data_IF_495396280054
#
_entry.id   IF_495396280054
#
_cell.length_a   1.000
_cell.length_b   1.000
_cell.length_c   1.000
_cell.angle_alpha   90.00
_cell.angle_beta   90.00
_cell.angle_gamma   90.00
#
_symmetry.space_group_name_H-M   'P 1'
#
loop_
_entity.id
_entity.type
_entity.pdbx_description
1 polymer ?
#
# COMPACT_ATOMS: atom_id res chain seq x y z
N UNK A 1 -15.34 2.37 -30.02
CA UNK A 1 -15.78 2.14 -28.65
C UNK A 1 -14.76 1.77 -27.43
N UNK A 2 -13.51 2.16 -26.95
CA UNK A 2 -12.59 1.84 -26.27
C UNK A 2 -12.42 2.14 -24.76
N UNK A 3 -13.59 1.63 -24.25
CA UNK A 3 -13.33 2.51 -22.69
C UNK A 3 -12.76 1.14 -22.07
N UNK A 4 -12.65 -0.40 -22.52
CA UNK A 4 -11.90 -1.56 -21.72
C UNK A 4 -10.81 -1.33 -21.92
N UNK A 5 -10.01 -0.98 -22.04
CA UNK A 5 -8.39 -0.71 -21.80
C UNK A 5 -7.76 -0.43 -20.35
N UNK A 6 -8.26 0.98 -19.66
CA UNK A 6 -8.21 1.89 -18.66
C UNK A 6 -8.65 0.84 -17.33
N UNK A 7 -10.03 -0.14 -17.35
CA UNK A 7 -10.33 -0.84 -16.61
C UNK A 7 -9.28 -2.47 -16.54
N UNK A 8 -8.94 -2.59 -17.52
CA UNK A 8 -8.26 -3.56 -16.98
C UNK A 8 -6.80 -3.43 -17.05
N UNK A 9 -5.95 -1.97 -17.57
CA UNK A 9 -4.74 -1.20 -16.69
C UNK A 9 -4.89 -0.99 -15.07
N UNK A 10 -5.75 -0.68 -14.51
CA UNK A 10 -5.94 0.04 -13.41
C UNK A 10 -6.02 -1.41 -12.95
N UNK A 11 -6.78 -2.65 -12.95
CA UNK A 11 -7.00 -3.89 -12.43
C UNK A 11 -5.47 -4.35 -12.17
N UNK A 12 -4.85 -4.36 -13.51
CA UNK A 12 -3.39 -4.71 -13.29
C UNK A 12 -2.41 -3.92 -12.25
N UNK A 13 -3.02 -2.93 -12.13
CA UNK A 13 -1.98 -1.81 -11.36
C UNK A 13 -2.09 -2.18 -9.81
N UNK A 14 -3.55 -2.55 -9.26
CA UNK A 14 -3.80 -2.51 -8.26
C UNK A 14 -3.33 -4.16 -7.59
N UNK A 15 -3.25 -5.39 -8.54
CA UNK A 15 -3.03 -6.30 -8.73
C UNK A 15 -0.99 -6.09 -8.09
N UNK A 16 -0.29 -5.69 -8.93
CA UNK A 16 0.61 -5.31 -8.45
C UNK A 16 1.10 -4.45 -6.92
N UNK A 17 0.31 -3.72 -6.61
CA UNK A 17 0.10 -3.19 -5.64
C UNK A 17 -0.05 -3.76 -4.42
N UNK A 18 -1.42 -4.65 -4.50
CA UNK A 18 -1.56 -5.57 -3.65
C UNK A 18 -0.44 -6.46 -3.31
N UNK A 19 0.13 -7.14 -4.08
CA UNK A 19 1.58 -8.22 -4.10
C UNK A 19 2.27 -7.76 -3.23
N UNK A 20 2.43 -6.00 -3.64
CA UNK A 20 4.00 -5.64 -2.76
C UNK A 20 3.30 -5.96 -1.68
N UNK A 21 2.39 -5.20 -1.33
CA UNK A 21 1.86 -5.06 0.25
C UNK A 21 1.65 -6.41 1.24
N UNK A 22 1.25 -7.21 0.26
CA UNK A 22 1.20 -8.77 1.11
C UNK A 22 2.51 -9.17 1.34
N UNK A 23 3.61 -8.86 0.55
CA UNK A 23 4.99 -9.06 0.67
C UNK A 23 5.80 -8.69 1.81
N UNK A 24 5.32 -7.17 2.12
CA UNK A 24 5.71 -6.65 2.96
C UNK A 24 5.54 -7.07 4.37
N UNK A 25 4.10 -7.05 4.29
CA UNK A 25 3.49 -8.02 5.46
C UNK A 25 3.67 -9.20 6.00
N UNK A 26 3.77 -10.00 4.73
CA UNK A 26 4.67 -11.18 5.27
C UNK A 26 6.01 -11.40 6.05
N UNK A 27 6.45 -10.35 5.31
CA UNK A 27 8.35 -10.73 5.89
C UNK A 27 7.78 -10.07 7.17
N UNK A 28 7.44 -8.87 7.67
CA UNK A 28 7.07 -8.45 9.22
C UNK A 28 6.38 -9.27 9.91
N UNK A 29 5.46 -9.79 9.13
CA UNK A 29 4.62 -11.18 10.20
C UNK A 29 5.66 -12.07 10.68
N UNK A 30 6.58 -12.37 9.84
CA UNK A 30 7.50 -13.83 9.84
C UNK A 30 8.99 -13.46 11.08
N UNK A 31 9.51 -12.20 11.43
CA UNK A 31 10.71 -11.57 12.08
C UNK A 31 10.44 -10.60 12.87
N UNK A 32 9.06 -9.72 12.42
CA UNK A 32 8.91 -8.65 13.80
C UNK A 32 7.63 -8.30 14.63
N UNK A 33 6.60 -8.90 13.90
CA UNK A 33 5.31 -8.66 13.97
C UNK A 33 4.63 -7.64 12.91
N UNK A 34 3.77 -7.79 12.58
CA UNK A 34 2.84 -6.86 11.43
C UNK A 34 2.86 -5.12 11.83
N UNK A 35 3.51 -4.70 12.83
CA UNK A 35 3.18 -3.56 13.29
C UNK A 35 4.80 -2.88 12.90
N UNK A 36 5.72 -3.55 12.56
CA UNK A 36 7.01 -2.99 11.75
C UNK A 36 6.84 -3.37 10.36
N UNK A 37 5.73 -3.19 9.91
CA UNK A 37 5.45 -3.01 8.40
C UNK A 37 5.49 -1.24 8.44
N UNK A 38 6.22 -0.63 7.33
CA UNK A 38 6.16 0.54 6.72
C UNK A 38 5.53 1.07 5.37
N UNK A 39 4.43 2.08 5.14
CA UNK A 39 4.11 3.15 4.47
C UNK A 39 5.54 3.22 3.20
N UNK A 40 6.49 3.57 3.70
CA UNK A 40 8.29 3.77 2.76
C UNK A 40 8.60 2.79 2.33
N UNK A 41 7.74 1.34 2.66
CA UNK A 41 8.52 0.03 2.17
C UNK A 41 7.61 -0.22 0.71
N UNK A 42 6.38 -0.42 1.11
CA UNK A 42 5.40 -0.28 -0.06
C UNK A 42 5.92 0.80 -1.32
N UNK A 43 6.03 1.80 -0.89
CA UNK A 43 6.18 3.03 -1.98
C UNK A 43 7.78 2.19 -2.41
N UNK A 44 8.92 2.40 -1.71
CA UNK A 44 9.88 1.94 -2.35
C UNK A 44 9.79 0.36 -3.27
N UNK A 45 9.10 -0.36 -2.67
CA UNK A 45 9.18 -1.49 -3.90
C UNK A 45 7.88 -1.20 -4.63
N UNK A 46 7.12 -0.75 -4.42
CA UNK A 46 6.06 -0.22 -6.16
C UNK A 46 6.90 0.51 -6.92
N UNK A 47 8.16 1.17 -6.28
CA UNK A 47 8.53 2.03 -7.76
C UNK A 47 10.04 1.02 -7.90
N UNK A 48 10.58 0.40 -7.28
CA UNK A 48 11.72 -0.86 -7.39
C UNK A 48 11.02 -1.50 -8.25
N UNK A 49 10.02 -2.38 -8.17
CA UNK A 49 9.36 -3.79 -8.72
C UNK A 49 8.73 -3.55 -9.73
N UNK A 50 8.14 -2.22 -10.19
CA UNK A 50 7.27 -1.92 -10.71
C UNK A 50 7.01 -1.04 -11.54
N UNK A 51 7.89 0.29 -11.54
CA UNK A 51 8.17 1.44 -11.45
C UNK A 51 7.07 2.21 -11.44
N UNK A 52 6.18 1.99 -10.47
CA UNK A 52 4.96 2.72 -10.20
C UNK A 52 5.10 4.09 -8.57
N UNK A 53 4.61 4.89 -9.00
CA UNK A 53 4.98 6.25 -8.18
C UNK A 53 3.10 6.20 -7.51
N UNK A 54 3.52 5.56 -6.15
CA UNK A 54 2.08 6.18 -5.04
C UNK A 54 2.36 7.39 -3.77
N UNK A 55 1.37 7.76 -3.73
CA UNK A 55 1.44 8.37 -2.60
C UNK A 55 2.00 7.53 -1.30
N UNK A 56 2.18 8.31 -0.02
CA UNK A 56 2.42 7.54 1.50
C UNK A 56 0.92 7.25 1.79
N UNK A 57 -0.16 7.81 1.40
CA UNK A 57 -1.82 7.72 1.84
C UNK A 57 -1.88 6.47 0.79
N UNK A 58 -1.68 6.73 -0.65
CA UNK A 58 -2.25 5.30 -0.92
C UNK A 58 -0.89 4.06 -0.36
N UNK A 59 0.19 3.55 -0.39
CA UNK A 59 0.77 2.90 0.39
C UNK A 59 0.18 2.12 1.56
N UNK A 60 -0.08 3.49 2.65
CA UNK A 60 -1.33 3.09 3.57
C UNK A 60 -2.55 2.25 3.47
N UNK A 61 -3.02 3.22 2.42
CA UNK A 61 -4.71 2.10 2.03
C UNK A 61 -4.20 0.48 1.61
N UNK A 62 -3.31 0.20 0.90
CA UNK A 62 -2.91 -1.32 0.83
C UNK A 62 -1.85 -1.75 1.68
N UNK A 63 -1.61 -1.11 2.39
CA UNK A 63 -1.05 -1.44 3.56
C UNK A 63 -2.31 -2.38 4.48
N UNK A 64 -3.55 -1.46 4.26
CA UNK A 64 -4.46 -1.87 5.67
C UNK A 64 -5.08 -2.83 4.95
N UNK A 65 -5.24 -2.88 3.84
CA UNK A 65 -5.93 -3.66 2.90
C UNK A 65 -5.15 -5.17 2.86
N UNK A 66 -4.04 -5.34 3.09
CA UNK A 66 -3.24 -6.70 3.22
C UNK A 66 -3.31 -6.99 4.60
N UNK A 67 -3.33 -5.77 5.74
CA UNK A 67 -3.47 -6.49 6.94
C UNK A 67 -4.69 -6.89 7.54
N UNK A 68 -5.78 -5.96 6.62
CA UNK A 68 -7.53 -6.36 6.90
C UNK A 68 -7.48 -8.17 6.06
N UNK A 69 -6.96 -8.35 5.50
CA UNK A 69 -7.12 -9.56 4.26
C UNK A 69 -6.13 -10.61 5.60
N UNK A 70 -5.09 -10.42 6.41
CA UNK A 70 -4.25 -11.12 7.32
C UNK A 70 -5.07 -11.41 8.36
N UNK A 71 -5.87 -10.45 8.89
CA UNK A 71 -7.27 -11.07 10.30
C UNK A 71 -5.80 -9.77 11.31
N UNK A 72 -5.11 -9.03 10.75
CA UNK A 72 -4.45 -7.55 11.33
C UNK A 72 -5.29 -6.74 11.73
N UNK A 73 -5.05 -6.10 12.91
CA UNK A 73 -5.27 -4.52 13.23
C UNK A 73 -5.23 -3.84 11.97
N UNK A 74 -5.96 -2.43 11.49
CA UNK A 74 -5.68 -1.79 10.67
C UNK A 74 -4.91 -0.61 11.41
N UNK A 75 -3.76 0.27 10.60
CA UNK A 75 -3.16 1.23 10.92
C UNK A 75 -4.06 2.65 10.65
N UNK A 76 -3.83 3.46 11.80
CA UNK A 76 -3.96 4.69 12.02
C UNK A 76 -4.57 5.92 10.59
N UNK A 77 -5.35 6.07 9.76
CA UNK A 77 -4.66 7.38 8.89
C UNK A 77 -3.98 8.27 9.50
N UNK A 78 -2.85 8.64 9.64
CA UNK A 78 -2.12 9.94 10.04
C UNK A 78 -3.12 11.42 9.75
N UNK A 79 -3.34 12.26 10.89
CA UNK A 79 -4.10 13.08 10.45
C UNK A 79 -3.01 13.91 9.65
N UNK A 80 -3.52 14.49 8.55
CA UNK A 80 -2.71 15.39 7.78
C UNK A 80 -2.77 16.95 8.52
N UNK A 81 -1.31 16.78 8.69
CA UNK A 81 -1.30 17.53 9.45
C UNK A 81 -1.75 19.47 9.14
N UNK A 82 -3.39 19.69 9.23
CA UNK A 82 -3.36 21.14 8.60
C UNK A 82 -2.15 21.88 9.43
N UNK A 83 -1.10 22.38 8.39
CA UNK A 83 -1.07 23.74 8.72
C UNK A 83 -2.13 25.14 9.02
N UNK A 84 -2.79 25.36 9.60
CA UNK A 84 -3.56 26.48 9.71
C UNK A 84 -2.57 27.04 10.53
N UNK A 85 -1.68 28.20 10.08
CA UNK A 85 -1.41 29.53 9.84
C UNK A 85 -2.26 30.19 10.94
N UNK A 86 -1.77 30.25 12.21
CA UNK A 86 -2.11 31.22 13.11
C UNK A 86 -1.18 31.92 13.85
#
# INVERSE_FOLDING_TARGET
MFKFTGRRRAFHQHQRLMRVAFKVVSRHATCGGPDTASTAEIVALAFGEHQMRITDAEALDYLNAALADRGYPLRPVAPQAGGEDQ
#
